data_IF_181165989748
#
_entry.id   IF_181165989748
#
_cell.length_a   1.000
_cell.length_b   1.000
_cell.length_c   1.000
_cell.angle_alpha   90.00
_cell.angle_beta   90.00
_cell.angle_gamma   90.00
#
_symmetry.space_group_name_H-M   'P 1'
#
loop_
_entity.id
_entity.type
_entity.pdbx_description
1 polymer ?
#
# COMPACT_ATOMS: atom_id res chain seq x y z
N UNK A 1 -34.58 -38.84 -24.46
CA UNK A 1 -33.01 -39.06 -23.82
C UNK A 1 -32.10 -38.41 -24.78
N UNK A 2 -32.05 -37.66 -26.20
CA UNK A 2 -31.11 -36.76 -26.33
C UNK A 2 -31.09 -35.18 -25.57
N UNK A 3 -32.16 -34.92 -25.12
CA UNK A 3 -32.06 -33.53 -24.48
C UNK A 3 -31.58 -33.69 -23.18
N UNK A 4 -31.36 -35.15 -22.59
CA UNK A 4 -30.60 -35.41 -20.72
C UNK A 4 -28.48 -35.46 -21.73
N UNK A 5 -27.97 -35.33 -22.68
CA UNK A 5 -27.64 -35.80 -22.64
C UNK A 5 -26.79 -34.11 -23.26
N UNK A 6 -27.07 -33.55 -24.27
CA UNK A 6 -27.09 -32.13 -24.04
C UNK A 6 -27.29 -31.04 -22.66
N UNK A 7 -27.88 -31.84 -21.95
CA UNK A 7 -27.81 -31.24 -20.39
C UNK A 7 -26.62 -31.24 -19.37
N UNK A 8 -26.33 -32.59 -19.50
CA UNK A 8 -25.42 -33.28 -18.94
C UNK A 8 -23.68 -32.42 -19.72
N UNK A 9 -24.17 -32.33 -20.81
CA UNK A 9 -22.68 -31.79 -21.62
C UNK A 9 -22.74 -30.04 -20.97
N UNK A 10 -23.84 -29.03 -21.04
CA UNK A 10 -23.78 -27.98 -20.71
C UNK A 10 -23.20 -27.61 -19.41
N UNK A 11 -23.96 -29.20 -18.01
CA UNK A 11 -23.85 -29.03 -16.77
C UNK A 11 -21.99 -29.34 -16.70
N UNK A 12 -21.13 -30.21 -17.82
CA UNK A 12 -19.68 -30.39 -17.69
C UNK A 12 -19.18 -28.80 -18.07
N UNK A 13 -19.68 -28.34 -18.94
CA UNK A 13 -18.78 -26.62 -19.38
C UNK A 13 -19.09 -25.67 -18.26
N UNK A 14 -19.81 -25.86 -17.94
CA UNK A 14 -20.28 -24.84 -16.22
C UNK A 14 -19.36 -25.31 -15.55
N UNK A 15 -19.10 -26.23 -14.90
CA UNK A 15 -17.91 -26.88 -13.87
C UNK A 15 -16.57 -26.58 -14.19
N UNK A 16 -16.59 -27.19 -15.72
CA UNK A 16 -15.47 -26.33 -16.20
C UNK A 16 -14.80 -24.69 -15.77
N UNK A 17 -15.52 -24.03 -16.16
CA UNK A 17 -15.48 -22.79 -16.34
C UNK A 17 -15.26 -22.37 -14.66
N UNK A 18 -15.95 -22.96 -13.40
CA UNK A 18 -15.91 -22.53 -12.41
C UNK A 18 -14.76 -23.25 -12.03
N UNK A 19 -13.87 -24.25 -11.99
CA UNK A 19 -12.55 -24.82 -11.86
C UNK A 19 -11.85 -23.57 -12.61
N UNK A 20 -11.81 -22.79 -13.49
CA UNK A 20 -10.43 -22.24 -13.78
C UNK A 20 -10.87 -20.70 -13.12
N UNK A 21 -11.72 -20.63 -12.50
CA UNK A 21 -11.51 -18.93 -11.69
C UNK A 21 -11.03 -19.85 -10.35
N UNK A 22 -11.11 -20.65 -9.76
CA UNK A 22 -10.73 -20.94 -8.69
C UNK A 22 -8.82 -21.79 -8.35
N UNK A 23 -8.39 -21.19 -10.27
CA UNK A 23 -6.73 -21.40 -9.83
C UNK A 23 -6.08 -20.09 -9.67
N UNK A 24 -7.30 -19.07 -9.70
CA UNK A 24 -6.05 -17.64 -9.47
C UNK A 24 -6.20 -17.16 -8.43
N UNK A 25 -5.34 -17.40 -7.48
CA UNK A 25 -5.51 -17.83 -5.74
C UNK A 25 -4.25 -17.03 -5.52
N UNK A 26 -3.08 -16.70 -6.16
CA UNK A 26 -2.23 -15.96 -6.35
C UNK A 26 -2.63 -14.44 -6.95
N UNK A 27 -2.49 -13.59 -6.17
CA UNK A 27 -1.93 -12.39 -6.05
C UNK A 27 -0.75 -12.24 -6.66
N UNK A 28 -1.03 -11.73 -8.02
CA UNK A 28 0.48 -10.97 -8.89
C UNK A 28 0.62 -9.94 -8.30
N UNK A 29 2.06 -9.33 -7.54
CA UNK A 29 2.39 -7.89 -6.93
C UNK A 29 1.87 -7.44 -8.17
N UNK A 30 1.41 -5.64 -7.87
CA UNK A 30 1.27 -4.86 -8.86
C UNK A 30 2.51 -4.26 -9.13
N UNK A 31 2.42 -4.14 -10.30
CA UNK A 31 3.13 -3.30 -10.84
C UNK A 31 3.94 -2.08 -9.96
N UNK A 32 3.12 -1.25 -9.76
CA UNK A 32 3.45 -0.35 -8.65
C UNK A 32 2.43 0.39 -7.68
N UNK A 33 2.99 0.46 -6.34
CA UNK A 33 2.27 0.93 -5.50
C UNK A 33 2.13 2.23 -4.90
N UNK A 34 0.88 2.71 -4.78
CA UNK A 34 0.53 4.42 -4.38
C UNK A 34 0.38 4.36 -3.36
N UNK A 35 0.78 4.95 -2.66
CA UNK A 35 -0.05 5.37 -1.29
C UNK A 35 -0.20 6.99 -0.95
N UNK A 36 -0.86 7.40 -0.46
CA UNK A 36 -1.72 8.59 -0.20
C UNK A 36 -2.33 8.65 1.10
N UNK A 37 -2.85 10.06 1.50
CA UNK A 37 -3.30 10.09 2.72
C UNK A 37 -3.02 11.76 3.23
N UNK A 38 -3.37 12.05 4.16
CA UNK A 38 -3.21 13.36 4.76
C UNK A 38 -2.74 13.27 6.31
N UNK A 39 -2.00 14.04 6.65
CA UNK A 39 -1.01 14.17 7.61
C UNK A 39 -2.01 15.13 8.22
N UNK A 40 -2.07 15.52 9.55
CA UNK A 40 -2.53 16.29 10.43
C UNK A 40 -1.91 15.91 11.85
N UNK A 41 -2.01 17.23 12.48
CA UNK A 41 -2.06 17.65 13.99
C UNK A 41 -2.78 16.96 14.78
N UNK A 42 -2.67 16.50 16.55
CA UNK A 42 -3.42 15.99 17.08
C UNK A 42 -5.05 16.81 17.15
N UNK A 43 -5.12 17.96 16.77
CA UNK A 43 -6.06 18.79 17.20
C UNK A 43 -6.84 18.71 15.21
N UNK A 44 -6.33 18.28 14.70
CA UNK A 44 -7.12 18.12 13.11
C UNK A 44 -6.82 18.81 12.27
N UNK A 45 -6.03 19.95 12.46
CA UNK A 45 -5.19 20.96 11.60
C UNK A 45 -4.01 20.06 10.49
N UNK A 46 -3.87 20.33 9.02
CA UNK A 46 -3.31 19.94 7.82
C UNK A 46 -1.75 20.32 8.31
N UNK A 47 -0.81 19.23 8.53
CA UNK A 47 0.30 19.54 9.01
C UNK A 47 1.30 19.22 7.32
N UNK A 48 1.44 20.26 7.10
CA UNK A 48 2.37 21.16 6.13
C UNK A 48 3.75 20.42 6.34
N UNK A 49 4.62 20.71 5.53
CA UNK A 49 6.02 20.05 5.08
C UNK A 49 6.39 19.33 6.30
N UNK A 50 5.73 18.31 6.10
CA UNK A 50 6.12 16.89 6.80
C UNK A 50 7.15 16.49 5.74
N UNK A 51 8.33 16.11 6.45
CA UNK A 51 9.91 15.10 5.50
C UNK A 51 8.39 13.49 5.64
N UNK A 52 8.18 12.86 4.17
CA UNK A 52 7.81 11.78 3.92
C UNK A 52 9.16 10.97 3.22
N UNK A 53 9.38 9.97 3.76
CA UNK A 53 10.46 9.15 2.97
C UNK A 53 9.87 7.40 2.93
N UNK A 54 10.24 6.64 1.73
CA UNK A 54 10.22 5.43 1.91
C UNK A 54 11.34 4.62 2.17
N UNK A 55 11.22 3.87 3.16
CA UNK A 55 12.40 2.47 3.29
C UNK A 55 11.85 1.10 2.88
N UNK A 56 12.43 -0.12 2.51
CA UNK A 56 12.59 -1.46 2.24
C UNK A 56 13.61 -1.98 3.04
N UNK A 57 13.11 -2.98 3.75
CA UNK A 57 13.63 -3.70 4.27
C UNK A 57 13.87 -5.16 3.80
N UNK A 58 15.06 -5.45 3.17
CA UNK A 58 15.16 -6.73 2.86
C UNK A 58 15.40 -8.52 4.11
N UNK A 59 14.67 -9.54 3.85
CA UNK A 59 15.18 -10.41 4.84
C UNK A 59 16.02 -10.21 6.00
N UNK A 60 17.28 -9.67 5.77
CA UNK A 60 18.59 -9.80 6.11
C UNK A 60 18.67 -8.52 7.14
N UNK A 61 17.37 -7.81 7.05
CA UNK A 61 17.49 -6.85 8.46
C UNK A 61 18.08 -5.31 7.68
N UNK A 62 18.51 -5.23 6.83
CA UNK A 62 19.21 -4.15 6.12
C UNK A 62 18.29 -2.81 5.90
N UNK A 63 17.97 -1.41 6.37
CA UNK A 63 17.24 -0.88 5.57
C UNK A 63 17.98 0.14 5.03
N UNK A 64 17.20 0.17 3.25
CA UNK A 64 17.23 1.19 2.37
C UNK A 64 16.82 1.84 2.14
N UNK A 65 17.36 2.71 2.25
CA UNK A 65 16.02 4.18 1.47
C UNK A 65 15.99 4.31 0.11
N UNK A 66 14.86 4.16 -0.59
CA UNK A 66 14.33 4.21 -1.77
C UNK A 66 13.64 5.13 -2.18
N UNK A 67 14.04 5.75 -3.54
CA UNK A 67 13.85 6.88 -3.94
C UNK A 67 13.57 8.24 -3.29
N UNK A 68 12.92 9.27 -3.93
CA UNK A 68 13.28 10.57 -3.44
C UNK A 68 11.74 10.60 -2.43
N UNK A 69 12.72 11.64 -1.11
CA UNK A 69 11.73 12.07 0.05
C UNK A 69 10.77 13.60 -0.75
N UNK A 70 9.85 13.48 -0.35
CA UNK A 70 8.20 14.15 -0.54
C UNK A 70 8.33 14.66 0.65
N UNK A 71 7.04 15.90 0.94
CA UNK A 71 6.94 16.94 1.90
C UNK A 71 5.77 17.07 1.33
N UNK A 72 4.42 17.15 2.56
CA UNK A 72 3.23 17.24 2.62
C UNK A 72 2.83 18.94 2.18
N UNK A 73 2.08 18.59 1.50
CA UNK A 73 1.49 20.12 0.77
C UNK A 73 0.49 20.97 2.31
N UNK A 74 0.17 21.98 1.28
CA UNK A 74 -0.56 22.95 2.23
C UNK A 74 -1.85 22.07 3.09
N UNK A 75 -2.13 21.39 2.14
CA UNK A 75 -3.54 20.62 2.86
C UNK A 75 -2.87 19.61 3.92
N UNK A 76 -1.60 19.16 3.66
CA UNK A 76 -1.17 18.26 4.92
C UNK A 76 -1.13 16.59 4.14
N UNK A 77 -1.42 17.11 2.40
CA UNK A 77 -1.84 15.91 1.76
C UNK A 77 0.02 15.04 0.98
N UNK A 78 0.20 14.24 0.99
CA UNK A 78 1.57 13.13 0.61
C UNK A 78 0.81 12.47 -0.65
N UNK A 79 2.04 11.96 -1.19
CA UNK A 79 1.56 10.92 -2.27
C UNK A 79 2.88 9.99 -2.47
N UNK A 80 3.09 9.13 -1.86
CA UNK A 80 4.29 8.25 -2.16
C UNK A 80 3.87 6.94 -3.42
N UNK A 81 5.23 6.15 -4.50
CA UNK A 81 4.56 5.72 -5.60
C UNK A 81 5.90 4.45 -4.96
N UNK A 82 5.93 3.28 -5.52
CA UNK A 82 6.86 2.37 -5.08
C UNK A 82 6.76 1.52 -6.12
N UNK A 83 7.70 0.14 -6.74
CA UNK A 83 7.33 -0.57 -7.41
C UNK A 83 7.83 -1.75 -6.33
N UNK A 84 6.64 -2.58 -6.09
CA UNK A 84 6.90 -3.39 -4.56
C UNK A 84 8.04 -4.77 -5.03
N UNK A 85 8.66 -5.12 -4.64
CA UNK A 85 9.43 -6.47 -4.89
C UNK A 85 8.84 -7.34 -3.56
N UNK A 86 8.47 -9.06 -3.31
CA UNK A 86 7.79 -9.66 -2.74
C UNK A 86 9.33 -9.75 -1.86
N UNK A 87 10.18 -9.98 -2.14
CA UNK A 87 11.37 -10.23 -1.13
C UNK A 87 11.76 -8.90 0.04
N UNK A 88 10.86 -7.73 -0.39
CA UNK A 88 11.08 -6.71 0.85
C UNK A 88 10.00 -6.47 1.74
N UNK A 89 10.05 -5.68 2.48
CA UNK A 89 9.09 -4.69 2.95
C UNK A 89 9.13 -3.56 3.26
N UNK A 90 7.91 -2.45 3.29
CA UNK A 90 8.48 -1.30 3.05
C UNK A 90 7.59 -0.86 4.25
N UNK A 91 8.47 0.72 4.57
CA UNK A 91 7.92 1.43 5.42
C UNK A 91 7.86 3.18 5.09
N UNK A 92 7.26 3.46 5.27
CA UNK A 92 6.88 5.04 5.13
C UNK A 92 7.28 5.78 6.51
N UNK A 93 8.02 6.52 6.42
CA UNK A 93 8.34 7.32 7.34
C UNK A 93 8.13 8.78 7.50
N UNK A 94 7.69 9.20 8.62
CA UNK A 94 6.73 10.57 8.54
C UNK A 94 7.40 11.63 9.91
N UNK A 95 8.52 12.58 9.33
CA UNK A 95 9.45 13.27 10.23
C UNK A 95 9.02 14.91 10.29
N UNK A 96 8.72 15.21 11.47
CA UNK A 96 8.83 17.30 11.35
C UNK A 96 9.66 17.30 12.28
N UNK A 97 10.21 18.75 12.56
CA UNK A 97 10.72 19.55 13.39
C UNK A 97 10.12 20.67 13.39
N UNK A 98 9.75 21.08 14.71
CA UNK A 98 9.35 22.07 14.59
C UNK A 98 9.42 22.67 16.11
N UNK A 99 9.87 24.27 15.87
CA UNK A 99 10.10 24.39 17.59
C UNK A 99 10.52 23.76 18.54
N UNK A 100 11.81 23.04 18.37
CA UNK A 100 12.34 22.25 18.92
C UNK A 100 11.75 20.85 19.22
N UNK A 101 10.31 20.80 18.47
CA UNK A 101 9.72 19.46 19.12
C UNK A 101 9.89 18.65 17.62
N UNK A 102 9.89 17.10 17.74
CA UNK A 102 10.12 16.09 16.77
C UNK A 102 8.89 15.71 16.66
N UNK A 103 8.51 15.68 15.47
CA UNK A 103 7.17 14.60 15.11
C UNK A 103 7.66 13.35 13.97
N UNK A 104 6.82 12.37 15.00
CA UNK A 104 7.25 11.26 14.10
C UNK A 104 6.31 10.01 14.32
N UNK A 105 6.39 9.37 12.83
CA UNK A 105 5.29 8.32 12.55
C UNK A 105 5.89 7.36 11.44
N UNK A 106 6.10 6.48 12.06
CA UNK A 106 5.88 4.87 10.82
C UNK A 106 4.88 4.26 10.65
N UNK A 107 5.13 3.95 9.25
CA UNK A 107 3.59 2.87 8.65
C UNK A 107 3.93 1.84 7.56
N UNK A 108 3.82 0.68 8.22
CA UNK A 108 4.32 -0.46 7.58
C UNK A 108 3.50 -0.95 6.43
N UNK A 109 3.71 -0.70 5.33
CA UNK A 109 3.08 -1.39 4.20
C UNK A 109 2.98 -2.73 3.96
N UNK A 110 1.56 -3.44 4.70
CA UNK A 110 1.72 -4.81 4.81
C UNK A 110 0.84 -5.29 3.66
N UNK A 111 0.26 -4.48 3.00
CA UNK A 111 -0.71 -5.12 2.07
C UNK A 111 -0.44 -4.92 0.67
N UNK A 112 -0.78 -5.66 -0.51
CA UNK A 112 0.07 -5.63 -1.81
C UNK A 112 -1.02 -5.11 -2.76
N UNK A 113 -2.01 -3.36 -1.88
CA UNK A 113 -2.69 -3.39 -3.34
C UNK A 113 -2.38 -2.20 -3.98
N UNK A 114 -2.60 -2.17 -5.40
CA UNK A 114 -2.04 -0.67 -6.36
C UNK A 114 -2.47 0.61 -5.82
N UNK A 115 -3.28 0.58 -4.90
CA UNK A 115 -3.66 2.25 -4.87
C UNK A 115 -4.22 1.94 -3.02
N UNK A 116 -3.40 2.74 -2.00
CA UNK A 116 -3.76 2.97 -1.13
C UNK A 116 -3.91 3.86 -0.33
N UNK A 117 -4.83 4.01 0.84
CA UNK A 117 -4.97 5.63 1.68
C UNK A 117 -4.80 5.02 3.43
N UNK A 118 -4.08 6.10 3.57
CA UNK A 118 -3.21 6.22 5.04
C UNK A 118 -2.86 7.53 5.18
N UNK A 119 -4.37 7.99 6.03
CA UNK A 119 -3.99 9.03 7.09
C UNK A 119 -3.30 8.75 8.24
N UNK A 120 -2.29 10.09 8.61
CA UNK A 120 -1.77 9.97 9.22
C UNK A 120 -1.82 11.20 10.41
N UNK A 121 -2.00 10.87 12.03
CA UNK A 121 -1.67 12.08 13.10
C UNK A 121 -0.64 11.99 13.59
N UNK A 122 0.56 13.10 13.18
CA UNK A 122 1.61 13.11 14.19
C UNK A 122 1.42 13.87 15.48
N UNK A 123 2.41 13.24 16.08
CA UNK A 123 2.47 13.06 17.80
C UNK A 123 3.71 13.90 17.82
N UNK A 124 4.01 15.01 19.07
CA UNK A 124 4.84 15.29 19.36
C UNK A 124 5.51 14.34 20.40
N UNK A 125 6.50 14.23 20.36
CA UNK A 125 7.68 13.21 20.98
C UNK A 125 8.46 13.68 21.95
#
# INVERSE_FOLDING_TARGET
MKITTKLMLMLLVVAGMLTFTSCKKEKALPEKIIVSGYVTYEDGQPFEDVHVSLSSNTFMGASIPLGETIYTDEHGHYEIAFKPDKDHTYRLNFQSLIDGHQYYHNYSVTKWEAVQEHDVVLKKQ
#
